data_IF_272258045324
#
_entry.id   IF_272258045324
#
_cell.length_a   1.000
_cell.length_b   1.000
_cell.length_c   1.000
_cell.angle_alpha   90.00
_cell.angle_beta   90.00
_cell.angle_gamma   90.00
#
_symmetry.space_group_name_H-M   'P 1'
#
loop_
_entity.id
_entity.type
_entity.pdbx_description
1 polymer ?
#
# COMPACT_ATOMS: atom_id res chain seq x y z
N UNK A 1 76.47 -15.56 -62.41
CA UNK A 1 74.98 -15.47 -62.62
C UNK A 1 73.65 -15.75 -61.39
N UNK A 2 74.22 -16.44 -60.35
CA UNK A 2 73.16 -17.12 -59.40
C UNK A 2 72.92 -15.76 -58.59
N UNK A 3 74.13 -14.81 -58.01
CA UNK A 3 73.67 -13.87 -57.62
C UNK A 3 72.57 -12.60 -58.27
N UNK A 4 72.51 -12.59 -59.40
CA UNK A 4 72.03 -11.60 -60.08
C UNK A 4 70.70 -11.82 -59.75
N UNK A 5 70.14 -13.64 -59.94
CA UNK A 5 68.78 -13.64 -59.97
C UNK A 5 68.44 -14.09 -58.30
N UNK A 6 69.20 -13.91 -57.23
CA UNK A 6 68.51 -14.15 -56.06
C UNK A 6 68.23 -12.28 -56.01
N UNK A 7 68.98 -11.76 -56.43
CA UNK A 7 69.21 -10.16 -56.20
C UNK A 7 67.75 -9.69 -57.03
N UNK A 8 66.98 -10.26 -58.08
CA UNK A 8 65.93 -10.02 -59.01
C UNK A 8 65.19 -10.62 -58.21
N UNK A 9 65.40 -12.05 -57.65
CA UNK A 9 64.10 -12.55 -56.60
C UNK A 9 63.35 -11.28 -55.31
N UNK A 10 65.13 -10.76 -54.50
CA UNK A 10 64.17 -10.33 -53.80
C UNK A 10 63.75 -8.79 -53.61
N UNK A 11 63.94 -8.24 -55.09
CA UNK A 11 63.42 -7.28 -55.10
C UNK A 11 61.99 -7.00 -55.65
N UNK A 12 61.71 -8.19 -56.46
CA UNK A 12 60.42 -8.67 -56.69
C UNK A 12 59.36 -8.81 -55.33
N UNK A 13 60.06 -9.55 -54.76
CA UNK A 13 59.50 -9.77 -53.15
C UNK A 13 59.35 -8.35 -52.49
N UNK A 14 60.40 -7.42 -52.32
CA UNK A 14 59.81 -6.58 -51.59
C UNK A 14 58.50 -5.60 -52.33
N UNK A 15 58.78 -5.49 -54.05
CA UNK A 15 57.50 -4.57 -54.81
C UNK A 15 56.49 -5.22 -54.38
N UNK A 16 56.26 -6.82 -54.63
CA UNK A 16 55.32 -7.39 -54.00
C UNK A 16 54.50 -6.95 -52.54
N UNK A 17 55.21 -7.39 -51.38
CA UNK A 17 54.95 -6.96 -50.55
C UNK A 17 54.30 -5.62 -49.83
N UNK A 18 55.35 -4.55 -50.51
CA UNK A 18 55.03 -3.13 -50.74
C UNK A 18 53.74 -2.65 -51.76
N UNK A 19 53.46 -3.27 -52.78
CA UNK A 19 51.87 -3.20 -53.50
C UNK A 19 50.84 -3.94 -52.68
N UNK A 20 51.24 -4.93 -51.68
CA UNK A 20 50.11 -5.58 -51.12
C UNK A 20 49.68 -4.69 -49.71
N UNK A 21 50.73 -4.02 -48.77
CA UNK A 21 50.58 -3.28 -48.04
C UNK A 21 49.79 -2.08 -47.99
N UNK A 22 50.21 -1.10 -49.72
CA UNK A 22 49.22 -0.62 -50.19
C UNK A 22 48.07 -0.41 -50.49
N UNK A 23 47.87 -1.81 -50.63
CA UNK A 23 46.38 -2.25 -51.36
C UNK A 23 45.59 -2.83 -50.23
N UNK A 24 46.15 -3.37 -49.00
CA UNK A 24 45.39 -3.24 -47.82
C UNK A 24 45.32 -2.43 -46.83
N UNK A 25 46.47 -1.25 -46.86
CA UNK A 25 46.48 -0.18 -46.46
C UNK A 25 45.69 0.71 -46.47
N UNK A 26 45.21 1.16 -48.09
CA UNK A 26 43.62 1.74 -48.60
C UNK A 26 42.47 1.58 -46.84
N UNK A 27 42.52 2.63 -46.29
CA UNK A 27 41.53 2.56 -45.13
C UNK A 27 39.98 2.22 -45.72
N UNK A 28 39.28 1.45 -46.04
CA UNK A 28 37.72 1.15 -46.31
C UNK A 28 37.65 2.33 -45.62
N UNK A 29 36.45 2.88 -46.39
CA UNK A 29 35.64 3.90 -46.19
C UNK A 29 35.20 3.79 -44.85
N UNK A 30 35.17 4.70 -43.75
CA UNK A 30 34.00 3.96 -42.33
C UNK A 30 33.05 3.74 -43.35
N UNK A 31 32.44 2.87 -42.57
CA UNK A 31 31.19 1.96 -42.78
C UNK A 31 30.09 3.58 -42.72
N UNK A 32 29.20 3.99 -43.06
CA UNK A 32 27.98 4.52 -43.03
C UNK A 32 27.65 4.02 -41.78
N UNK A 33 27.34 5.71 -40.80
CA UNK A 33 26.66 5.03 -39.69
C UNK A 33 25.39 4.33 -39.84
N UNK A 34 24.58 3.63 -39.06
CA UNK A 34 23.13 2.61 -38.89
C UNK A 34 22.66 3.72 -39.41
N UNK A 35 22.84 4.78 -38.48
CA UNK A 35 21.37 6.03 -38.99
C UNK A 35 21.96 7.29 -39.29
N UNK A 36 21.93 7.92 -40.09
CA UNK A 36 21.99 9.38 -40.10
C UNK A 36 21.78 10.74 -38.60
N UNK A 37 22.87 11.49 -38.23
CA UNK A 37 22.38 12.23 -37.28
C UNK A 37 21.18 13.22 -37.90
N UNK A 38 20.26 13.24 -36.95
CA UNK A 38 19.07 14.72 -37.62
C UNK A 38 20.01 16.00 -37.60
N UNK A 39 19.71 16.37 -38.72
CA UNK A 39 19.91 17.89 -38.66
C UNK A 39 19.03 18.73 -37.48
N UNK A 40 19.89 19.47 -36.87
CA UNK A 40 19.36 20.61 -36.20
C UNK A 40 18.40 21.34 -37.21
N UNK A 41 16.95 21.79 -36.99
CA UNK A 41 15.73 22.21 -37.50
C UNK A 41 15.61 23.46 -37.55
N UNK A 42 16.45 24.60 -36.34
CA UNK A 42 16.57 25.66 -36.45
C UNK A 42 18.34 26.16 -36.74
N UNK A 43 18.40 27.38 -36.65
CA UNK A 43 19.75 27.90 -36.70
C UNK A 43 20.62 27.85 -36.15
N UNK A 44 20.06 28.45 -34.59
CA UNK A 44 20.98 27.80 -34.00
C UNK A 44 20.22 27.07 -32.26
N UNK A 45 19.90 25.86 -32.92
CA UNK A 45 19.00 24.93 -31.54
C UNK A 45 20.01 24.48 -31.02
N UNK A 46 19.49 24.35 -29.93
CA UNK A 46 20.08 23.46 -28.10
C UNK A 46 20.08 21.91 -28.51
N UNK A 47 20.74 21.05 -28.81
CA UNK A 47 20.61 19.43 -28.83
C UNK A 47 20.64 19.18 -26.99
N UNK A 48 19.74 18.09 -27.03
CA UNK A 48 19.44 17.59 -25.70
C UNK A 48 18.93 15.87 -26.46
N UNK A 49 18.91 15.25 -25.85
CA UNK A 49 18.81 14.12 -25.52
C UNK A 49 17.64 13.69 -24.28
N UNK A 50 16.76 12.97 -25.50
CA UNK A 50 15.27 13.03 -24.74
C UNK A 50 14.81 11.55 -24.01
N UNK A 51 14.49 11.28 -23.38
CA UNK A 51 13.71 9.87 -22.99
C UNK A 51 12.08 10.21 -23.12
N UNK A 52 11.59 9.41 -23.59
CA UNK A 52 9.95 9.13 -23.66
C UNK A 52 9.63 8.65 -22.19
N UNK A 53 8.53 9.32 -21.78
CA UNK A 53 7.99 9.22 -20.42
C UNK A 53 6.44 9.75 -20.33
N UNK A 54 5.86 8.28 -20.01
CA UNK A 54 4.12 8.32 -19.41
C UNK A 54 4.19 10.01 -18.79
N UNK A 55 2.65 10.92 -19.32
CA UNK A 55 2.47 11.84 -19.18
C UNK A 55 1.85 11.85 -17.59
N UNK A 56 2.72 12.10 -16.96
CA UNK A 56 2.04 12.42 -15.28
C UNK A 56 3.13 13.54 -15.10
N UNK A 57 2.35 13.88 -13.31
CA UNK A 57 2.34 14.97 -12.78
C UNK A 57 4.14 15.03 -12.60
N UNK A 58 4.53 14.28 -11.80
CA UNK A 58 6.11 14.03 -11.63
C UNK A 58 6.87 13.52 -12.94
N UNK A 59 6.40 13.10 -14.12
CA UNK A 59 7.30 12.73 -15.08
C UNK A 59 7.51 11.27 -15.65
N UNK A 60 7.30 10.68 -13.95
CA UNK A 60 8.35 9.32 -14.03
C UNK A 60 7.20 8.27 -13.98
N UNK A 61 7.27 7.15 -14.28
CA UNK A 61 6.40 5.77 -13.86
C UNK A 61 6.15 5.53 -12.51
N UNK A 62 5.18 5.20 -12.50
CA UNK A 62 5.30 4.00 -11.08
C UNK A 62 5.36 3.08 -10.67
N UNK A 63 6.46 3.05 -10.09
CA UNK A 63 7.40 2.11 -9.80
C UNK A 63 6.66 1.21 -8.43
N UNK A 64 5.88 0.20 -8.35
CA UNK A 64 5.16 -0.57 -7.63
C UNK A 64 6.02 -1.58 -6.95
N UNK A 65 5.86 -1.58 -5.61
CA UNK A 65 6.59 -2.07 -4.13
C UNK A 65 5.77 -2.81 -3.78
N UNK A 66 5.82 -4.10 -3.12
CA UNK A 66 4.66 -4.71 -2.15
C UNK A 66 5.12 -4.48 -0.52
N UNK A 67 3.67 -3.90 -0.06
CA UNK A 67 4.31 -3.51 1.65
C UNK A 67 4.45 -4.55 2.38
N UNK A 68 4.38 -5.87 1.91
CA UNK A 68 4.59 -6.65 2.89
C UNK A 68 5.67 -7.66 1.72
N UNK A 69 6.38 -8.66 2.24
CA UNK A 69 7.52 -9.24 1.44
C UNK A 69 6.41 -10.94 2.13
N UNK A 70 6.65 -11.42 0.25
CA UNK A 70 6.07 -13.28 0.50
C UNK A 70 6.36 -13.78 -1.10
N UNK A 71 6.06 -14.52 -0.61
CA UNK A 71 6.09 -15.85 -2.32
C UNK A 71 4.97 -15.00 -3.11
N UNK A 72 4.79 -14.63 -4.64
CA UNK A 72 4.20 -14.23 -5.36
C UNK A 72 3.34 -15.59 -6.01
N UNK A 73 1.87 -15.39 -5.25
CA UNK A 73 0.82 -16.54 -5.76
C UNK A 73 -0.03 -16.38 -6.98
N UNK A 74 -0.07 -15.44 -7.26
CA UNK A 74 -1.07 -14.79 -8.63
C UNK A 74 -0.47 -13.72 -9.27
N UNK A 75 -0.64 -13.50 -10.47
CA UNK A 75 -0.50 -12.54 -11.16
C UNK A 75 -1.94 -12.00 -11.96
N UNK A 76 -2.25 -11.04 -11.75
CA UNK A 76 -3.76 -11.04 -12.09
C UNK A 76 -4.05 -9.57 -13.44
N UNK A 77 -2.65 -9.75 -13.78
CA UNK A 77 -2.63 -8.55 -15.06
C UNK A 77 -1.37 -9.20 -16.04
N UNK A 78 -1.92 -8.54 -17.26
CA UNK A 78 -0.52 -8.28 -18.20
C UNK A 78 0.03 -7.26 -18.15
N UNK A 79 0.91 -7.41 -19.14
CA UNK A 79 1.35 -6.16 -19.78
C UNK A 79 1.42 -5.47 -21.17
N UNK A 80 0.81 -4.54 -21.03
CA UNK A 80 0.35 -3.61 -21.92
C UNK A 80 -1.63 -3.44 -21.39
N UNK A 81 -1.99 -4.03 -20.37
CA UNK A 81 -3.20 -4.21 -20.47
C UNK A 81 -3.52 -2.53 -19.25
N UNK A 82 -4.76 -2.24 -19.11
CA UNK A 82 -5.36 -0.83 -18.79
C UNK A 82 -5.66 -1.64 -17.40
N UNK A 83 -5.12 -0.29 -16.45
CA UNK A 83 -6.18 -1.06 -15.22
C UNK A 83 -6.48 0.36 -14.53
N UNK A 84 -7.42 -0.18 -13.77
CA UNK A 84 -8.29 1.47 -13.04
C UNK A 84 -7.34 1.52 -11.29
N UNK A 85 -7.81 2.60 -10.59
CA UNK A 85 -7.39 2.85 -9.48
C UNK A 85 -8.08 1.99 -8.25
N UNK A 86 -7.40 1.24 -7.54
CA UNK A 86 -7.69 -0.07 -6.58
C UNK A 86 -7.57 -1.67 -7.03
N UNK A 87 -7.70 -1.96 -8.66
CA UNK A 87 -7.30 -2.70 -8.80
C UNK A 87 -6.59 -3.86 -8.86
N UNK A 88 -6.87 -4.85 -8.89
CA UNK A 88 -5.70 -5.50 -8.04
C UNK A 88 -4.77 -6.22 -9.25
N UNK A 89 -3.61 -6.34 -8.67
CA UNK A 89 -2.91 -6.69 -9.98
C UNK A 89 -1.71 -8.29 -9.52
N UNK A 90 -1.43 -8.26 -8.19
CA UNK A 90 -0.37 -9.23 -7.96
C UNK A 90 -1.23 -9.28 -6.38
N UNK A 91 -0.81 -10.97 -6.07
CA UNK A 91 -1.35 -11.40 -5.03
C UNK A 91 -0.24 -12.15 -4.25
N UNK A 92 0.35 -11.92 -3.30
CA UNK A 92 1.12 -12.84 -2.25
C UNK A 92 0.63 -13.83 -1.42
N UNK A 93 0.93 -14.72 -1.09
CA UNK A 93 0.85 -15.69 -0.26
C UNK A 93 0.56 -15.14 0.95
N UNK A 94 -0.91 -15.47 1.14
CA UNK A 94 -1.64 -14.79 2.61
C UNK A 94 -1.82 -15.38 3.63
N UNK A 95 -1.92 -17.14 3.65
CA UNK A 95 -2.36 -17.68 3.55
C UNK A 95 -2.04 -17.71 5.75
N UNK A 96 -1.15 -17.48 6.12
CA UNK A 96 -0.85 -17.05 7.48
C UNK A 96 -1.24 -16.19 8.10
N UNK A 97 -1.22 -15.01 7.01
CA UNK A 97 -2.02 -13.91 7.50
C UNK A 97 -3.73 -14.07 8.01
N UNK A 98 -4.14 -14.80 6.80
CA UNK A 98 -5.65 -14.52 6.81
C UNK A 98 -5.90 -15.58 7.91
N UNK A 99 -5.24 -17.17 8.20
CA UNK A 99 -5.62 -17.64 9.57
C UNK A 99 -5.55 -16.87 10.30
N UNK A 100 -4.47 -15.94 10.71
CA UNK A 100 -4.40 -14.69 12.45
C UNK A 100 -5.32 -13.82 11.85
N UNK A 101 -5.93 -13.59 11.26
CA UNK A 101 -6.89 -12.35 11.15
C UNK A 101 -8.00 -13.38 11.53
N UNK A 102 -8.63 -14.39 10.94
CA UNK A 102 -9.54 -15.28 11.24
C UNK A 102 -9.68 -15.43 13.02
N UNK A 103 -8.42 -15.67 13.55
CA UNK A 103 -8.15 -16.28 14.55
C UNK A 103 -8.73 -14.89 16.28
N UNK A 104 -7.98 -13.72 15.45
CA UNK A 104 -8.24 -12.82 16.14
C UNK A 104 -10.24 -12.30 15.92
N UNK A 105 -9.86 -12.32 15.08
CA UNK A 105 -11.81 -12.15 14.75
C UNK A 105 -12.75 -12.72 15.48
N UNK A 106 -12.29 -14.42 15.54
CA UNK A 106 -13.17 -15.13 16.71
C UNK A 106 -12.78 -14.66 18.04
N UNK A 107 -11.45 -14.31 18.42
CA UNK A 107 -11.38 -13.98 20.02
C UNK A 107 -12.24 -12.43 20.15
N UNK A 108 -12.65 -11.71 19.16
CA UNK A 108 -13.42 -10.34 19.53
C UNK A 108 -14.51 -10.86 19.19
N UNK A 109 -15.06 -11.75 18.50
CA UNK A 109 -16.54 -12.20 18.82
C UNK A 109 -16.68 -13.05 20.15
N UNK A 110 -16.07 -13.74 20.70
CA UNK A 110 -16.32 -14.37 21.81
C UNK A 110 -16.21 -13.43 23.02
N UNK A 111 -15.42 -12.32 22.92
CA UNK A 111 -15.61 -11.02 23.73
C UNK A 111 -16.56 -10.27 23.57
N UNK A 112 -17.18 -10.31 22.43
CA UNK A 112 -18.38 -9.47 22.17
C UNK A 112 -19.59 -10.51 22.86
N UNK A 113 -19.64 -11.15 22.56
CA UNK A 113 -20.61 -12.16 23.44
C UNK A 113 -20.45 -12.47 24.88
N UNK A 114 -19.52 -12.58 25.53
CA UNK A 114 -19.04 -11.69 27.02
C UNK A 114 -19.70 -10.82 27.09
N UNK A 115 -19.68 -9.45 26.60
CA UNK A 115 -20.22 -8.29 26.54
C UNK A 115 -21.68 -8.32 26.62
N UNK A 116 -22.27 -9.01 26.01
CA UNK A 116 -23.89 -9.42 25.47
C UNK A 116 -23.96 -10.06 26.76
N UNK A 117 -23.88 -10.92 27.25
CA UNK A 117 -23.74 -11.77 28.38
C UNK A 117 -24.06 -10.85 29.76
N UNK A 118 -22.90 -10.15 30.18
CA UNK A 118 -23.01 -9.49 30.71
C UNK A 118 -24.03 -8.49 31.05
N UNK A 119 -24.27 -7.53 30.18
CA UNK A 119 -24.93 -6.77 29.61
C UNK A 119 -26.62 -7.29 30.15
N UNK A 120 -26.83 -8.17 29.74
CA UNK A 120 -28.22 -8.95 29.47
C UNK A 120 -28.43 -9.55 31.03
N UNK A 121 -28.16 -9.45 32.21
CA UNK A 121 -27.97 -9.69 33.29
C UNK A 121 -28.85 -9.04 33.99
N UNK A 122 -29.90 -9.63 35.20
CA UNK A 122 -30.17 -10.85 35.61
C UNK A 122 -30.70 -11.43 34.39
N UNK A 123 -30.49 -13.07 34.62
CA UNK A 123 -31.50 -13.14 33.85
C UNK A 123 -32.96 -13.68 34.50
N UNK A 124 -34.00 -14.03 33.94
CA UNK A 124 -35.11 -13.73 34.29
C UNK A 124 -35.62 -14.53 35.15
N UNK A 125 -35.37 -15.41 35.14
CA UNK A 125 -35.38 -17.01 36.06
C UNK A 125 -34.93 -16.46 37.51
N UNK A 126 -33.74 -15.69 37.31
CA UNK A 126 -33.26 -15.76 38.15
C UNK A 126 -33.52 -14.49 39.68
N UNK A 127 -34.13 -13.58 38.38
CA UNK A 127 -35.02 -12.32 39.09
C UNK A 127 -36.28 -12.82 39.34
N UNK A 128 -37.27 -13.84 39.15
CA UNK A 128 -38.49 -14.58 39.41
C UNK A 128 -38.49 -14.94 40.67
N UNK A 129 -37.15 -15.57 40.86
CA UNK A 129 -37.02 -16.68 42.13
C UNK A 129 -36.87 -16.13 43.69
N UNK A 130 -36.08 -14.62 43.21
CA UNK A 130 -35.45 -13.67 44.00
C UNK A 130 -37.22 -12.97 44.60
N UNK A 131 -38.12 -12.22 43.24
CA UNK A 131 -39.17 -11.72 43.46
C UNK A 131 -40.23 -12.78 44.58
N UNK A 132 -39.97 -14.23 44.54
CA UNK A 132 -40.89 -15.28 44.56
C UNK A 132 -40.11 -15.25 46.57
N UNK A 133 -38.80 -14.92 46.41
CA UNK A 133 -38.52 -14.59 48.16
C UNK A 133 -39.05 -13.63 48.85
N UNK A 134 -38.89 -12.78 48.48
CA UNK A 134 -39.43 -11.54 48.78
C UNK A 134 -41.00 -11.70 49.30
N UNK A 135 -41.98 -12.14 48.23
CA UNK A 135 -43.32 -12.77 48.63
C UNK A 135 -43.61 -12.98 49.73
N UNK A 136 -42.72 -14.67 49.50
CA UNK A 136 -42.64 -15.55 50.64
C UNK A 136 -42.40 -14.66 52.01
N UNK A 137 -41.49 -14.16 52.30
CA UNK A 137 -41.03 -12.87 53.56
C UNK A 137 -42.10 -12.02 53.82
N UNK A 138 -42.91 -11.48 52.86
CA UNK A 138 -43.88 -10.31 52.85
C UNK A 138 -45.16 -11.19 53.38
N UNK A 139 -45.34 -12.44 53.03
CA UNK A 139 -46.52 -13.24 53.73
C UNK A 139 -46.23 -13.50 55.25
N UNK A 140 -45.01 -14.07 55.34
CA UNK A 140 -44.39 -14.24 57.02
C UNK A 140 -44.98 -13.43 57.81
N UNK A 141 -44.24 -12.09 57.68
CA UNK A 141 -44.48 -10.76 58.13
C UNK A 141 -45.73 -10.49 58.50
N UNK A 142 -46.82 -10.87 57.89
CA UNK A 142 -47.97 -10.15 57.36
C UNK A 142 -48.59 -11.35 58.41
N UNK A 143 -47.98 -13.05 58.98
CA UNK A 143 -48.96 -13.67 59.59
C UNK A 143 -48.28 -13.50 61.36
N UNK A 144 -46.76 -12.95 61.30
CA UNK A 144 -46.98 -12.67 62.71
C UNK A 144 -46.94 -11.36 62.67
N UNK A 145 -47.49 -10.32 62.37
CA UNK A 145 -47.84 -9.44 62.48
C UNK A 145 -49.80 -9.49 63.15
N UNK A 146 -50.18 -10.11 61.98
CA UNK A 146 -51.60 -10.58 62.10
C UNK A 146 -51.58 -11.08 63.76
N UNK A 147 -50.92 -12.19 63.76
CA UNK A 147 -50.46 -12.50 65.21
C UNK A 147 -50.82 -12.11 66.48
N UNK A 148 -49.44 -11.01 66.18
CA UNK A 148 -49.47 -9.50 67.23
C UNK A 148 -50.58 -9.21 67.93
N UNK A 149 -51.19 -8.51 66.61
CA UNK A 149 -52.22 -7.75 66.96
C UNK A 149 -53.56 -8.59 67.40
N UNK A 150 -53.55 -9.74 67.07
CA UNK A 150 -54.67 -10.49 68.00
C UNK A 150 -54.56 -10.70 68.99
N UNK A 151 -52.95 -10.71 69.99
CA UNK A 151 -52.26 -10.70 71.26
C UNK A 151 -52.66 -9.79 71.72
N UNK A 152 -52.42 -8.36 70.97
CA UNK A 152 -52.32 -7.16 72.03
C UNK A 152 -53.90 -7.01 71.97
N UNK A 153 -54.82 -7.20 71.01
CA UNK A 153 -55.83 -7.15 70.87
C UNK A 153 -56.97 -7.96 72.14
N UNK A 154 -56.28 -9.29 72.51
CA UNK A 154 -56.77 -9.77 73.70
C UNK A 154 -56.49 -9.22 74.90
N UNK A 155 -55.31 -9.23 75.13
CA UNK A 155 -54.67 -8.60 76.18
C UNK A 155 -55.25 -7.47 76.37
N UNK A 156 -55.31 -6.36 75.74
CA UNK A 156 -56.21 -5.16 75.93
C UNK A 156 -57.81 -5.52 76.41
N UNK A 157 -58.18 -6.06 76.31
CA UNK A 157 -59.79 -6.55 76.79
C UNK A 157 -59.76 -7.30 78.04
N UNK A 158 -58.29 -8.30 78.21
CA UNK A 158 -58.58 -8.58 79.39
C UNK A 158 -56.83 -8.94 79.33
N UNK A 159 -55.99 -8.63 80.87
CA UNK A 159 -54.72 -8.58 80.53
C UNK A 159 -54.37 -10.52 81.05
N UNK A 160 -55.27 -10.99 81.31
CA UNK A 160 -55.40 -12.52 82.09
C UNK A 160 -55.44 -13.39 80.25
N UNK A 161 -55.94 -13.07 79.53
CA UNK A 161 -56.51 -14.11 78.27
C UNK A 161 -54.92 -14.14 77.63
N UNK A 162 -53.56 -13.02 77.74
CA UNK A 162 -52.30 -13.78 76.98
C UNK A 162 -51.52 -13.21 78.17
N UNK A 163 -50.13 -14.17 78.22
CA UNK A 163 -49.20 -13.97 79.10
C UNK A 163 -48.64 -12.88 78.36
N UNK A 164 -47.44 -12.17 79.30
CA UNK A 164 -46.63 -11.03 78.75
C UNK A 164 -45.58 -11.70 77.70
N UNK A 165 -45.34 -12.66 78.37
CA UNK A 165 -43.96 -13.45 77.81
C UNK A 165 -44.64 -13.80 76.02
N UNK A 166 -45.89 -13.96 75.89
CA UNK A 166 -46.65 -14.65 74.98
C UNK A 166 -46.54 -13.20 73.90
N UNK A 167 -46.65 -11.88 74.53
CA UNK A 167 -47.00 -10.94 73.51
C UNK A 167 -45.66 -10.26 73.39
N UNK A 168 -44.38 -10.34 74.61
CA UNK A 168 -43.46 -10.37 73.94
C UNK A 168 -42.17 -11.08 73.18
N UNK A 169 -42.99 -12.35 72.75
CA UNK A 169 -42.73 -12.99 72.37
C UNK A 169 -43.42 -13.59 70.58
N UNK A 170 -44.31 -12.57 70.32
CA UNK A 170 -45.05 -12.58 69.15
C UNK A 170 -44.85 -10.94 68.64
N UNK A 171 -44.19 -10.04 69.49
CA UNK A 171 -43.39 -8.65 69.19
C UNK A 171 -42.04 -9.08 68.36
N UNK A 172 -41.21 -9.77 69.20
CA UNK A 172 -40.09 -10.49 69.10
C UNK A 172 -40.33 -11.48 67.25
N UNK A 173 -41.40 -12.14 67.28
CA UNK A 173 -41.67 -13.02 66.11
C UNK A 173 -41.73 -11.92 65.27
N UNK A 174 -42.83 -10.37 65.27
CA UNK A 174 -42.63 -9.94 64.20
C UNK A 174 -41.78 -9.04 63.81
N UNK A 175 -40.56 -8.26 64.61
CA UNK A 175 -39.50 -7.98 64.50
C UNK A 175 -38.29 -9.05 63.12
N UNK A 176 -38.68 -10.00 64.05
CA UNK A 176 -37.58 -11.02 62.90
C UNK A 176 -38.20 -11.09 61.64
N UNK A 177 -39.19 -11.45 61.69
CA UNK A 177 -40.15 -11.62 60.50
C UNK A 177 -39.47 -10.21 59.34
N UNK A 178 -40.16 -8.68 59.86
CA UNK A 178 -39.67 -7.62 59.38
C UNK A 178 -38.28 -7.66 58.91
N UNK A 179 -36.67 -8.40 59.89
CA UNK A 179 -35.78 -7.73 59.07
C UNK A 179 -35.57 -8.99 58.34
N UNK A 180 -36.33 -10.41 58.22
CA UNK A 180 -35.73 -11.42 56.94
C UNK A 180 -36.57 -11.08 55.77
N UNK A 181 -37.65 -9.84 55.51
CA UNK A 181 -38.47 -9.02 54.78
C UNK A 181 -37.00 -8.04 54.28
N UNK A 182 -36.44 -7.57 54.98
CA UNK A 182 -35.44 -6.36 54.77
C UNK A 182 -34.26 -6.91 53.96
N UNK A 183 -33.91 -8.25 54.61
CA UNK A 183 -32.70 -9.07 54.16
C UNK A 183 -33.50 -9.38 52.55
N UNK A 184 -34.26 -10.12 52.28
CA UNK A 184 -35.27 -10.60 50.81
C UNK A 184 -35.35 -9.30 50.16
N UNK A 185 -35.55 -8.54 50.33
CA UNK A 185 -35.34 -6.94 49.51
C UNK A 185 -34.09 -6.48 49.10
N UNK A 186 -33.46 -6.49 50.12
CA UNK A 186 -31.66 -6.35 50.15
C UNK A 186 -31.43 -7.46 48.56
N UNK A 187 -31.72 -8.45 48.41
CA UNK A 187 -31.17 -9.35 47.92
C UNK A 187 -31.39 -9.46 46.84
N UNK A 188 -32.99 -9.19 46.09
CA UNK A 188 -33.66 -9.13 45.19
C UNK A 188 -32.71 -7.97 44.18
N UNK A 189 -32.99 -6.87 45.24
CA UNK A 189 -32.44 -5.19 44.40
C UNK A 189 -30.94 -5.83 44.23
N UNK A 190 -30.18 -6.06 44.77
CA UNK A 190 -28.71 -7.04 44.47
C UNK A 190 -28.68 -7.58 43.11
N UNK A 191 -29.98 -8.55 42.87
CA UNK A 191 -30.09 -9.32 42.21
C UNK A 191 -30.45 -8.72 41.15
N UNK A 192 -31.02 -7.88 41.29
CA UNK A 192 -32.26 -6.89 39.74
C UNK A 192 -30.86 -5.89 39.68
N UNK A 193 -29.72 -5.38 39.89
CA UNK A 193 -28.58 -4.23 39.41
C UNK A 193 -28.46 -5.46 39.06
N UNK A 194 -28.06 -6.60 38.28
CA UNK A 194 -27.37 -7.03 37.34
C UNK A 194 -26.04 -7.03 37.87
N UNK A 195 -25.38 -6.85 36.64
CA UNK A 195 -23.75 -7.05 36.34
C UNK A 195 -23.36 -5.68 36.64
N UNK A 196 -22.18 -5.87 37.46
CA UNK A 196 -21.72 -4.62 38.04
C UNK A 196 -21.28 -3.43 36.76
N UNK A 197 -21.39 -2.04 36.73
CA UNK A 197 -21.11 -1.29 35.49
C UNK A 197 -19.85 -1.25 35.37
N UNK A 198 -18.53 -1.17 36.30
CA UNK A 198 -17.23 -1.85 36.13
C UNK A 198 -17.41 -2.70 35.13
N UNK A 199 -17.75 -4.29 35.47
CA UNK A 199 -17.33 -5.16 35.12
C UNK A 199 -17.93 -5.02 33.62
N UNK A 200 -18.86 -4.47 33.19
CA UNK A 200 -19.84 -4.28 32.06
C UNK A 200 -18.37 -3.06 31.03
N UNK A 201 -17.86 -2.14 31.56
CA UNK A 201 -17.44 -1.32 31.65
C UNK A 201 -15.61 -1.73 30.88
N UNK A 202 -15.34 -2.85 31.56
CA UNK A 202 -14.27 -3.64 31.76
C UNK A 202 -13.90 -4.34 30.86
N UNK A 203 -14.74 -5.27 30.65
CA UNK A 203 -15.25 -6.17 29.01
C UNK A 203 -15.41 -5.45 28.18
N UNK A 204 -16.26 -4.29 27.74
CA UNK A 204 -16.11 -3.47 27.35
C UNK A 204 -14.85 -2.76 25.94
N UNK A 205 -14.00 -2.44 27.13
CA UNK A 205 -12.68 -2.13 27.05
C UNK A 205 -11.98 -3.17 26.19
N UNK A 206 -11.79 -4.56 26.79
CA UNK A 206 -11.18 -5.70 26.48
C UNK A 206 -11.87 -6.42 24.97
N UNK A 207 -13.11 -5.61 24.57
CA UNK A 207 -14.13 -5.99 22.99
C UNK A 207 -13.33 -5.39 22.38
N UNK A 208 -13.39 -4.03 23.05
CA UNK A 208 -12.90 -2.95 21.90
C UNK A 208 -11.46 -3.01 21.62
N UNK A 209 -10.95 -3.46 22.39
CA UNK A 209 -9.21 -3.83 22.03
C UNK A 209 -9.31 -4.91 20.91
N UNK A 210 -9.94 -6.21 20.84
CA UNK A 210 -9.73 -7.23 20.13
C UNK A 210 -10.27 -6.90 18.68
N UNK A 211 -11.34 -6.06 18.69
CA UNK A 211 -11.97 -5.74 17.54
C UNK A 211 -10.92 -4.38 17.11
N UNK A 212 -10.19 -3.63 18.02
CA UNK A 212 -9.11 -2.87 17.11
C UNK A 212 -8.22 -3.90 16.66
N UNK A 213 -7.37 -4.55 17.54
CA UNK A 213 -6.56 -5.80 16.11
C UNK A 213 -6.82 -6.93 15.26
N UNK A 214 -8.06 -6.85 15.52
CA UNK A 214 -8.94 -7.82 14.38
C UNK A 214 -8.82 -6.76 13.08
N UNK A 215 -8.99 -5.59 12.99
CA UNK A 215 -9.15 -4.83 12.30
C UNK A 215 -7.39 -3.89 12.02
N UNK A 216 -6.49 -4.33 13.01
CA UNK A 216 -5.28 -3.94 12.22
C UNK A 216 -4.64 -5.26 11.83
N UNK A 217 -4.68 -6.39 11.93
CA UNK A 217 -4.78 -7.90 11.13
C UNK A 217 -5.61 -7.56 9.76
N UNK A 218 -6.46 -7.19 10.17
CA UNK A 218 -7.57 -7.06 8.39
C UNK A 218 -6.38 -6.23 7.33
N UNK A 219 -6.16 -5.45 8.20
CA UNK A 219 -5.70 -3.99 6.77
C UNK A 219 -4.16 -4.70 6.76
N UNK A 220 -3.62 -5.16 7.60
CA UNK A 220 -2.17 -5.86 7.18
C UNK A 220 -2.32 -6.99 6.07
N UNK A 221 -3.59 -7.78 5.90
CA UNK A 221 -3.98 -8.88 5.44
C UNK A 221 -4.34 -8.26 3.76
N UNK A 222 -5.13 -7.06 3.93
CA UNK A 222 -5.23 -6.42 2.61
C UNK A 222 -3.77 -5.84 1.91
N UNK A 223 -2.46 -5.92 2.05
CA UNK A 223 -1.12 -5.57 1.98
C UNK A 223 -0.79 -6.73 0.98
N UNK A 224 -1.38 -7.71 1.27
CA UNK A 224 -0.66 -8.98 0.36
C UNK A 224 -0.88 -9.08 -1.30
N UNK A 225 -2.40 -7.87 -1.38
CA UNK A 225 -2.67 -8.14 -2.42
C UNK A 225 -2.16 -6.43 -2.90
N UNK A 226 -1.15 -6.48 -3.92
CA UNK A 226 -0.87 -5.44 -4.59
C UNK A 226 -1.59 -4.83 -5.38
N UNK A 227 -2.55 -3.46 -5.28
CA UNK A 227 -3.56 -2.49 -6.08
C UNK A 227 -2.71 -1.75 -6.87
N UNK A 228 -3.31 -1.21 -8.05
CA UNK A 228 -2.90 -0.39 -9.05
C UNK A 228 -3.32 1.28 -7.92
N UNK A 229 -2.14 2.35 -7.69
CA UNK A 229 -2.32 3.16 -7.09
C UNK A 229 -3.34 4.43 -7.37
N UNK A 230 -3.45 4.01 -8.91
CA UNK A 230 -4.21 5.12 -10.01
C UNK A 230 -4.16 4.21 -11.42
N UNK A 231 -5.63 5.09 -12.06
CA UNK A 231 -5.69 4.33 -13.29
C UNK A 231 -4.27 4.40 -14.56
N UNK A 232 -3.33 3.69 -15.15
CA UNK A 232 -2.61 3.31 -15.96
C UNK A 232 -2.39 1.99 -16.51
N UNK A 233 -1.64 2.08 -17.99
CA UNK A 233 -0.78 0.80 -18.01
C UNK A 233 0.39 0.28 -17.49
N UNK A 234 0.25 -1.30 -17.78
CA UNK A 234 1.21 -2.06 -16.77
C UNK A 234 2.38 -2.14 -18.21
N UNK A 235 3.30 -1.30 -17.98
CA UNK A 235 4.38 -1.13 -18.42
C UNK A 235 5.29 -2.63 -18.13
N UNK A 236 5.81 -3.09 -17.33
CA UNK A 236 6.34 -3.98 -17.16
C UNK A 236 5.98 -5.29 -15.91
N UNK A 237 6.17 -6.15 -15.79
CA UNK A 237 5.66 -7.09 -14.60
C UNK A 237 7.38 -7.83 -14.45
N UNK A 238 8.14 -7.31 -13.25
CA UNK A 238 9.82 -8.26 -13.12
C UNK A 238 8.93 -9.28 -11.81
N UNK A 239 8.45 -9.70 -11.99
CA UNK A 239 8.59 -11.14 -11.10
C UNK A 239 7.75 -12.30 -12.11
N UNK A 240 7.16 -13.21 -11.40
CA UNK A 240 6.40 -14.52 -11.80
C UNK A 240 6.61 -15.18 -10.48
N UNK A 241 5.25 -16.29 -10.48
CA UNK A 241 4.33 -16.83 -9.59
C UNK A 241 5.34 -17.80 -9.12
N UNK A 242 5.52 -17.78 -7.74
CA UNK A 242 6.73 -19.13 -7.12
C UNK A 242 8.21 -17.77 -6.67
N UNK A 243 8.07 -16.97 -7.49
CA UNK A 243 8.72 -15.90 -6.93
C UNK A 243 8.64 -15.02 -5.46
N UNK A 244 9.90 -14.73 -4.87
CA UNK A 244 9.99 -14.25 -3.63
C UNK A 244 9.88 -12.55 -3.85
N UNK A 245 8.98 -11.63 -3.20
CA UNK A 245 9.25 -10.38 -3.42
C UNK A 245 8.87 -9.47 -2.34
N UNK A 246 9.47 -8.08 -1.99
CA UNK A 246 9.26 -7.66 -0.42
C UNK A 246 9.60 -5.94 -0.71
N UNK A 247 9.42 -5.40 0.03
CA UNK A 247 9.64 -3.89 0.12
C UNK A 247 10.74 -3.04 -0.81
N UNK A 248 11.35 -4.15 -0.52
CA UNK A 248 12.85 -3.52 -1.71
C UNK A 248 12.79 -4.09 -3.01
N UNK A 249 11.47 -4.68 -3.70
CA UNK A 249 11.14 -5.44 -4.82
C UNK A 249 11.40 -6.79 -5.11
N UNK A 250 11.45 -7.56 -6.30
CA UNK A 250 11.73 -8.92 -6.77
C UNK A 250 13.16 -8.18 -7.13
N UNK A 251 13.93 -10.10 -6.91
CA UNK A 251 15.41 -9.63 -7.51
C UNK A 251 15.60 -10.37 -8.74
N UNK A 252 16.48 -9.32 -9.49
CA UNK A 252 16.68 -9.70 -10.69
C UNK A 252 18.11 -10.22 -10.73
N UNK A 253 18.72 -11.20 -11.45
CA UNK A 253 19.45 -11.97 -11.41
C UNK A 253 20.74 -11.29 -12.57
N UNK A 254 19.89 -10.64 -13.39
CA UNK A 254 20.45 -9.65 -14.79
C UNK A 254 21.01 -8.61 -13.79
N UNK A 255 20.34 -7.62 -13.15
CA UNK A 255 20.37 -6.34 -12.78
C UNK A 255 21.63 -6.34 -11.68
N UNK A 256 21.70 -7.58 -10.84
CA UNK A 256 21.79 -8.21 -9.72
C UNK A 256 21.10 -7.10 -8.59
N UNK A 257 20.25 -6.70 -8.79
CA UNK A 257 19.47 -5.50 -7.94
C UNK A 257 18.30 -6.31 -7.28
N UNK A 258 17.63 -5.55 -6.60
CA UNK A 258 15.92 -5.39 -6.61
C UNK A 258 15.25 -4.34 -7.64
N UNK A 259 14.14 -4.97 -8.29
CA UNK A 259 13.58 -4.16 -9.63
C UNK A 259 11.96 -4.07 -8.74
N UNK A 260 10.83 -3.08 -8.77
CA UNK A 260 9.69 -3.01 -8.32
C UNK A 260 8.91 -3.97 -9.20
N UNK A 261 8.36 -4.52 -8.53
CA UNK A 261 7.58 -5.98 -9.05
C UNK A 261 6.55 -5.82 -10.35
N UNK A 262 6.51 -4.26 -10.58
CA UNK A 262 5.15 -4.02 -11.58
C UNK A 262 5.46 -2.34 -11.48
N UNK A 263 5.65 -2.19 -13.13
CA UNK A 263 5.67 -0.86 -13.17
C UNK A 263 4.50 -0.32 -14.13
N UNK A 264 3.77 0.97 -13.63
CA UNK A 264 2.89 1.27 -14.44
C UNK A 264 3.48 2.74 -14.94
N UNK A 265 2.46 2.61 -15.91
CA UNK A 265 2.81 4.40 -17.06
C UNK A 265 1.29 4.72 -16.96
N UNK A 266 1.07 6.24 -17.73
CA UNK A 266 0.07 6.48 -18.23
C UNK A 266 -0.57 6.11 -19.37
N UNK A 267 -1.93 6.37 -19.68
CA UNK A 267 -1.91 5.37 -21.32
C UNK A 267 -1.67 5.96 -22.10
N UNK A 268 -1.23 5.67 -23.12
CA UNK A 268 -0.25 5.63 -24.25
C UNK A 268 -1.07 6.93 -25.14
N UNK A 269 -1.89 7.42 -24.87
CA UNK A 269 -2.52 8.70 -25.61
C UNK A 269 -1.83 10.15 -24.37
N UNK A 270 -1.14 9.87 -23.82
CA UNK A 270 -0.52 11.43 -23.19
C UNK A 270 1.50 10.84 -22.63
N UNK A 271 1.78 11.12 -23.45
CA UNK A 271 3.44 10.90 -23.30
C UNK A 271 4.40 12.17 -23.08
N UNK A 272 5.28 12.34 -22.57
CA UNK A 272 6.16 13.39 -22.49
C UNK A 272 7.63 13.13 -23.20
N UNK A 273 8.24 14.36 -23.23
CA UNK A 273 9.99 13.45 -23.56
C UNK A 273 10.67 14.54 -22.26
N UNK A 274 11.32 14.02 -21.83
CA UNK A 274 12.10 14.52 -20.79
C UNK A 274 13.31 14.55 -21.33
N UNK A 275 14.00 15.84 -21.60
CA UNK A 275 15.34 16.22 -22.21
C UNK A 275 16.30 16.89 -21.37
N UNK A 276 17.52 16.29 -21.61
CA UNK A 276 18.26 16.73 -20.42
C UNK A 276 19.19 17.77 -20.82
N UNK A 277 19.30 18.77 -20.92
CA UNK A 277 20.00 19.87 -21.09
C UNK A 277 21.50 19.99 -20.24
N UNK A 278 22.41 20.05 -21.28
CA UNK A 278 23.83 20.03 -20.51
C UNK A 278 23.81 21.65 -19.87
N UNK A 279 24.43 21.39 -18.83
CA UNK A 279 24.76 22.90 -18.10
C UNK A 279 24.75 24.05 -18.49
N UNK A 280 26.19 23.54 -19.48
CA UNK A 280 26.76 24.89 -20.37
C UNK A 280 25.69 25.20 -20.87
N UNK A 281 24.95 24.95 -21.48
CA UNK A 281 23.61 25.27 -22.70
C UNK A 281 22.87 26.07 -21.38
N UNK A 282 22.42 25.67 -20.22
CA UNK A 282 21.24 26.61 -19.76
C UNK A 282 21.01 27.83 -19.78
N UNK A 283 22.10 28.40 -20.02
CA UNK A 283 22.01 30.37 -20.20
C UNK A 283 21.59 30.39 -21.67
N UNK A 284 21.46 29.49 -22.32
CA UNK A 284 21.13 29.58 -24.11
C UNK A 284 19.27 29.44 -23.99
N UNK A 285 18.68 29.01 -23.01
CA UNK A 285 17.81 28.53 -22.84
C UNK A 285 16.76 29.80 -22.54
N UNK A 286 15.81 29.64 -23.78
CA UNK A 286 15.00 30.85 -23.53
C UNK A 286 14.13 31.39 -21.79
N UNK A 287 14.18 32.26 -21.92
CA UNK A 287 13.65 32.83 -20.29
C UNK A 287 12.18 33.09 -20.23
N UNK A 288 10.98 32.16 -21.27
CA UNK A 288 10.02 32.53 -21.57
C UNK A 288 8.68 31.01 -21.20
N UNK A 289 7.90 31.41 -20.83
CA UNK A 289 6.56 30.39 -20.55
C UNK A 289 6.10 29.68 -21.11
N UNK A 290 6.79 29.77 -22.88
CA UNK A 290 7.35 28.78 -23.96
C UNK A 290 8.59 28.82 -24.14
N UNK A 291 9.05 27.53 -24.78
CA UNK A 291 10.02 26.89 -25.38
C UNK A 291 9.49 26.13 -26.67
N UNK A 292 9.47 26.54 -27.98
CA UNK A 292 9.55 25.46 -29.31
C UNK A 292 10.91 24.59 -29.16
N UNK A 293 10.49 23.39 -29.15
CA UNK A 293 11.06 22.06 -29.59
C UNK A 293 10.43 21.24 -30.70
N UNK A 294 11.69 20.46 -31.28
CA UNK A 294 11.30 19.18 -31.75
C UNK A 294 12.02 18.28 -31.90
N UNK A 295 11.11 17.03 -31.66
CA UNK A 295 11.78 15.69 -31.21
C UNK A 295 11.73 15.00 -32.65
N UNK A 296 13.32 14.27 -33.16
CA UNK A 296 13.31 13.06 -33.83
C UNK A 296 13.23 11.83 -33.20
N UNK A 297 12.72 11.14 -33.90
CA UNK A 297 12.32 9.82 -33.61
C UNK A 297 13.77 8.93 -33.77
N UNK A 298 14.56 7.90 -33.24
CA UNK A 298 15.67 7.11 -33.36
C UNK A 298 15.47 6.41 -34.20
N UNK A 299 16.52 6.33 -35.76
CA UNK A 299 16.14 5.36 -36.74
C UNK A 299 14.83 5.44 -37.32
N UNK A 300 14.37 6.70 -37.79
CA UNK A 300 13.27 7.04 -38.47
C UNK A 300 13.29 8.88 -39.10
N UNK A 301 12.65 9.20 -40.09
CA UNK A 301 12.47 10.46 -40.45
C UNK A 301 11.16 11.10 -39.72
N UNK A 302 10.83 10.17 -39.03
CA UNK A 302 9.80 11.20 -37.80
C UNK A 302 10.54 12.54 -36.90
N UNK A 303 9.83 13.38 -37.80
CA UNK A 303 9.59 14.59 -36.76
C UNK A 303 8.47 15.29 -35.90
N UNK A 304 8.65 15.54 -34.77
CA UNK A 304 7.46 15.81 -33.64
C UNK A 304 7.65 16.96 -32.64
N UNK A 305 6.66 18.27 -33.44
CA UNK A 305 7.05 19.39 -32.80
C UNK A 305 6.38 19.16 -31.41
N UNK A 306 7.07 19.43 -30.11
CA UNK A 306 6.94 19.58 -28.29
C UNK A 306 6.61 20.40 -27.96
N UNK A 307 5.58 20.63 -27.21
CA UNK A 307 4.85 21.61 -26.50
C UNK A 307 5.36 21.51 -25.11
N UNK A 308 6.26 22.89 -24.83
CA UNK A 308 6.86 22.91 -23.51
C UNK A 308 5.60 22.95 -22.24
N UNK A 309 6.18 21.96 -21.23
CA UNK A 309 5.22 21.62 -19.82
C UNK A 309 5.71 22.60 -18.63
N UNK A 310 7.47 22.23 -18.45
CA UNK A 310 8.48 22.74 -17.17
C UNK A 310 9.58 22.26 -17.24
N UNK A 311 10.01 23.47 -16.60
CA UNK A 311 11.34 23.43 -16.86
C UNK A 311 11.63 22.76 -14.94
N UNK A 312 12.26 21.50 -14.72
CA UNK A 312 12.42 20.93 -13.51
C UNK A 312 13.89 21.84 -13.35
N UNK A 313 13.66 22.43 -11.88
CA UNK A 313 14.70 23.86 -11.34
C UNK A 313 15.70 22.73 -10.66
N UNK A 314 16.38 21.66 -10.85
CA UNK A 314 17.60 21.20 -10.25
C UNK A 314 18.19 20.46 -11.51
N UNK A 315 19.47 20.98 -11.02
CA UNK A 315 21.13 20.08 -11.90
C UNK A 315 21.26 18.84 -11.06
N UNK A 316 21.56 18.12 -12.24
CA UNK A 316 21.95 16.81 -11.62
C UNK A 316 22.98 16.26 -12.06
N UNK A 317 23.89 15.28 -11.96
CA UNK A 317 24.80 14.10 -12.63
C UNK A 317 24.18 13.65 -13.82
N UNK A 318 24.19 13.58 -14.83
CA UNK A 318 23.69 13.08 -15.90
C UNK A 318 24.01 11.62 -15.96
N UNK A 319 23.13 10.30 -15.01
CA UNK A 319 23.36 9.12 -15.02
C UNK A 319 22.50 8.30 -15.91
N UNK A 320 21.09 9.18 -16.10
CA UNK A 320 20.22 8.13 -16.94
C UNK A 320 20.42 7.88 -18.21
N UNK A 321 21.23 8.27 -18.91
CA UNK A 321 21.33 8.19 -19.99
C UNK A 321 23.29 7.59 -20.28
N UNK A 322 23.39 6.75 -19.21
CA UNK A 322 25.19 6.39 -19.71
C UNK A 322 24.87 4.81 -18.79
N UNK A 323 25.44 3.87 -20.01
CA UNK A 323 25.32 2.48 -19.61
C UNK A 323 26.25 2.00 -18.92
N UNK A 324 27.22 2.65 -18.16
CA UNK A 324 27.81 2.54 -16.96
C UNK A 324 27.28 2.93 -15.49
N UNK A 325 27.20 2.03 -14.59
CA UNK A 325 26.93 2.69 -13.02
C UNK A 325 28.04 3.19 -12.73
N UNK A 326 29.34 2.79 -13.06
CA UNK A 326 30.60 3.62 -12.71
C UNK A 326 30.96 4.71 -12.93
N UNK A 327 30.55 5.47 -14.33
CA UNK A 327 31.21 6.45 -14.90
C UNK A 327 30.80 7.64 -15.00
N UNK A 328 32.34 7.88 -13.46
CA UNK A 328 32.17 9.77 -13.03
C UNK A 328 31.97 10.29 -14.31
N UNK A 329 30.75 10.65 -14.82
CA UNK A 329 30.95 11.88 -15.92
C UNK A 329 30.43 13.08 -15.22
N UNK A 330 31.46 13.65 -15.25
CA UNK A 330 31.37 15.29 -14.78
C UNK A 330 30.42 16.26 -15.50
N UNK A 331 29.16 15.64 -16.43
CA UNK A 331 28.62 16.39 -16.76
C UNK A 331 27.53 16.40 -16.08
N UNK A 332 26.45 17.85 -15.77
CA UNK A 332 25.30 18.18 -15.29
C UNK A 332 24.24 18.49 -15.87
N UNK A 333 23.03 18.20 -15.98
CA UNK A 333 22.09 18.64 -16.78
C UNK A 333 21.05 19.06 -16.12
N UNK A 334 20.01 20.22 -16.64
CA UNK A 334 19.13 20.65 -16.33
C UNK A 334 17.72 19.59 -16.97
N UNK A 335 16.67 19.11 -16.45
CA UNK A 335 16.12 18.31 -16.72
C UNK A 335 15.19 19.37 -17.41
N UNK A 336 14.19 18.98 -18.42
CA UNK A 336 13.22 20.00 -19.19
C UNK A 336 12.13 19.21 -20.21
N UNK A 337 10.67 19.27 -19.45
CA UNK A 337 9.94 18.30 -19.82
C UNK A 337 8.93 19.36 -20.81
N UNK A 338 8.51 18.48 -22.19
CA UNK A 338 7.83 18.52 -23.42
C UNK A 338 6.77 17.89 -23.20
N UNK A 339 5.89 17.97 -23.71
CA UNK A 339 4.34 16.78 -24.37
C UNK A 339 4.55 16.94 -25.25
N UNK A 340 4.33 15.22 -25.94
CA UNK A 340 4.42 14.53 -27.16
C UNK A 340 2.70 14.81 -28.13
N UNK A 341 2.80 15.79 -28.81
CA UNK A 341 1.11 15.27 -30.20
C UNK A 341 1.64 14.19 -30.64
N UNK A 342 1.48 12.98 -30.27
CA UNK A 342 1.33 11.78 -30.20
C UNK A 342 1.16 11.74 -32.12
N UNK A 343 2.17 11.42 -32.97
CA UNK A 343 1.78 11.16 -34.36
C UNK A 343 1.01 9.90 -34.25
N UNK A 344 0.18 9.91 -35.59
CA UNK A 344 -1.28 8.95 -35.81
C UNK A 344 0.42 7.35 -36.73
N UNK A 345 1.05 7.71 -37.04
CA UNK A 345 2.13 6.54 -37.83
C UNK A 345 3.35 6.08 -36.78
N UNK A 346 3.54 6.34 -35.60
CA UNK A 346 4.69 6.03 -34.95
C UNK A 346 4.04 5.39 -33.55
N UNK A 347 4.45 4.25 -33.19
CA UNK A 347 4.43 3.47 -31.58
C UNK A 347 5.58 4.23 -30.51
N UNK A 348 5.29 5.14 -29.81
CA UNK A 348 6.41 5.61 -29.11
C UNK A 348 6.19 4.98 -27.71
N UNK A 349 6.99 4.52 -27.28
CA UNK A 349 6.90 3.69 -25.57
C UNK A 349 7.90 4.18 -24.71
N UNK A 350 7.54 4.22 -23.70
CA UNK A 350 8.24 4.83 -22.35
C UNK A 350 9.37 4.00 -21.97
N UNK A 351 10.43 5.57 -21.85
CA UNK A 351 11.24 4.38 -21.86
C UNK A 351 12.65 4.55 -23.24
N UNK A 352 11.77 4.73 -24.27
CA UNK A 352 12.75 5.04 -25.64
C UNK A 352 13.32 6.89 -25.81
N UNK A 353 14.72 6.67 -26.16
CA UNK A 353 14.95 7.38 -26.36
C UNK A 353 15.10 8.42 -28.02
N UNK A 354 15.34 9.70 -27.33
CA UNK A 354 14.89 10.30 -28.81
C UNK A 354 16.05 11.49 -28.57
N UNK A 355 16.12 12.12 -29.90
CA UNK A 355 17.12 13.61 -30.21
C UNK A 355 16.00 14.50 -30.25
N UNK A 356 15.88 15.26 -29.57
CA UNK A 356 15.53 16.59 -29.33
C UNK A 356 16.12 17.99 -29.44
N UNK A 357 15.28 18.93 -29.94
CA UNK A 357 16.06 20.11 -30.77
C UNK A 357 15.63 21.60 -30.06
N UNK A 358 15.69 22.29 -29.09
CA UNK A 358 15.06 23.62 -28.62
C UNK A 358 15.83 24.74 -29.00
N UNK A 359 15.07 25.61 -29.68
CA UNK A 359 15.15 26.51 -30.18
C UNK A 359 15.81 27.85 -29.19
N UNK A 360 16.76 28.35 -29.41
CA UNK A 360 17.18 29.08 -28.52
C UNK A 360 16.95 30.95 -28.35
#
# INVERSE_FOLDING_TARGET
MRNKIIFAISLIGILAGMATAIFFGIKKPPLAPAFSPVSNPYGSGIYAEGIVESAQTSGENSNLYPEVAGMVKEILVAEGQQVKAGEPLLRLDDSIQRATTEQIGSQAEAAKALLDELKAQPRKETLDVAAAQVAAAQAALKTAQDTLQKDQTAYQMDPRSVSKDALDSAANAAEVAKANLDVATRQYDLTKAGAWVYDIQNQARQTNALVQAHAAASALLGKYTLRAPRDGVVLSINTIVGNYASPQGAYDTYTQGADPVITLGSSAASLNVRCYVDEILVPRLPSGATMNAQMSVRGTDVKVPLQFVRVQPYVSPKIELSDQRQERVDVRVLPVVFRIAKPANVNLYPGELVDVYIED
#
